data_IF_015377895691
#
_entry.id   IF_015377895691
#
_cell.length_a   1.000
_cell.length_b   1.000
_cell.length_c   1.000
_cell.angle_alpha   90.00
_cell.angle_beta   90.00
_cell.angle_gamma   90.00
#
_symmetry.space_group_name_H-M   'P 1'
#
loop_
_entity.id
_entity.type
_entity.pdbx_description
1 polymer ?
#
# COMPACT_ATOMS: atom_id res chain seq x y z
N UNK A 1 28.66 24.86 13.36
CA UNK A 1 27.28 24.77 12.88
C UNK A 1 27.01 23.91 12.96
N UNK A 2 26.55 22.73 14.85
CA UNK A 2 25.49 21.40 14.49
C UNK A 2 24.31 21.92 14.24
N UNK A 3 23.69 21.58 13.24
CA UNK A 3 22.29 21.77 12.89
C UNK A 3 21.74 20.19 13.08
N UNK A 4 20.83 20.28 13.88
CA UNK A 4 19.91 19.40 14.49
C UNK A 4 18.98 18.63 13.15
N UNK A 5 19.26 17.17 12.53
CA UNK A 5 17.95 17.10 11.48
C UNK A 5 17.17 16.53 12.12
N UNK A 6 16.25 17.01 12.19
CA UNK A 6 14.64 17.29 13.10
C UNK A 6 13.86 16.18 12.16
N UNK A 7 13.75 16.45 10.90
CA UNK A 7 13.07 15.77 10.16
C UNK A 7 13.49 14.19 9.99
N UNK A 8 14.82 14.07 9.80
CA UNK A 8 15.22 12.60 9.86
C UNK A 8 15.33 12.15 10.92
N UNK A 9 15.27 12.86 11.88
CA UNK A 9 15.20 12.18 12.91
C UNK A 9 13.67 11.60 14.04
N UNK A 10 13.25 13.14 12.84
CA UNK A 10 11.48 11.83 13.46
C UNK A 10 11.12 11.03 12.42
N UNK A 11 11.79 10.67 11.23
CA UNK A 11 10.87 9.58 10.15
C UNK A 11 11.81 8.55 10.92
N UNK A 12 12.85 8.44 11.47
CA UNK A 12 13.57 7.17 12.21
C UNK A 12 13.23 6.65 13.44
N UNK A 13 12.43 7.73 14.04
CA UNK A 13 11.48 7.58 15.35
C UNK A 13 10.15 7.07 14.66
N UNK A 14 9.14 7.73 13.57
CA UNK A 14 8.33 6.89 12.85
C UNK A 14 8.45 5.67 12.82
N UNK A 15 9.59 5.28 12.49
CA UNK A 15 9.92 3.47 11.55
C UNK A 15 9.53 2.85 12.67
N UNK A 16 10.39 3.28 13.86
CA UNK A 16 10.70 2.79 14.91
C UNK A 16 8.61 2.20 15.54
N UNK A 17 8.00 3.29 15.65
CA UNK A 17 6.77 3.32 15.91
C UNK A 17 5.86 2.33 14.83
N UNK A 18 6.45 2.44 13.71
CA UNK A 18 5.81 1.12 12.87
C UNK A 18 6.17 -0.52 13.16
N UNK A 19 7.28 -0.57 13.57
CA UNK A 19 7.96 -1.76 13.87
C UNK A 19 6.82 -2.23 14.95
N UNK A 20 6.79 -1.20 16.03
CA UNK A 20 6.58 -1.95 17.53
C UNK A 20 4.78 -1.64 16.70
N UNK A 21 4.23 -1.24 16.57
CA UNK A 21 2.89 -1.46 16.13
C UNK A 21 1.96 -2.74 15.54
N UNK A 22 1.18 -3.30 16.47
CA UNK A 22 -0.02 -3.69 15.99
C UNK A 22 0.07 -3.89 14.37
N UNK A 23 -0.30 -4.82 13.81
CA UNK A 23 -1.37 -5.04 12.47
C UNK A 23 -2.46 -4.29 12.57
N UNK A 24 -3.05 -3.74 11.34
CA UNK A 24 -4.10 -2.74 11.05
C UNK A 24 -5.29 -3.82 11.18
N UNK A 25 -6.50 -3.73 12.06
CA UNK A 25 -7.56 -4.14 12.35
C UNK A 25 -8.18 -3.72 11.00
N UNK A 26 -8.89 -4.83 10.00
CA UNK A 26 -9.95 -4.58 8.99
C UNK A 26 -11.13 -5.18 9.16
N UNK A 27 -12.09 -3.94 9.10
CA UNK A 27 -13.59 -4.54 9.52
C UNK A 27 -13.76 -5.73 8.24
N UNK A 28 -14.99 -6.00 8.07
CA UNK A 28 -15.02 -7.50 7.43
C UNK A 28 -15.85 -6.53 6.07
N UNK A 29 -16.30 -5.25 5.65
CA UNK A 29 -16.73 -4.20 4.49
C UNK A 29 -15.22 -4.22 3.92
N UNK A 30 -14.14 -3.60 4.63
CA UNK A 30 -12.53 -3.87 4.14
C UNK A 30 -12.32 -4.46 3.63
N UNK A 31 -12.30 -5.36 4.54
CA UNK A 31 -11.75 -6.95 4.13
C UNK A 31 -12.14 -7.16 2.35
N UNK A 32 -13.04 -6.89 2.38
CA UNK A 32 -14.05 -7.40 1.17
C UNK A 32 -13.51 -6.33 -0.23
N UNK A 33 -12.78 -5.37 0.32
CA UNK A 33 -12.00 -4.21 -0.82
C UNK A 33 -10.71 -4.45 -0.43
N UNK A 34 -10.05 -5.70 -0.31
CA UNK A 34 -8.78 -5.64 0.42
C UNK A 34 -8.12 -6.69 -0.33
N UNK A 35 -6.79 -7.32 -0.80
CA UNK A 35 -6.44 -8.49 -1.20
C UNK A 35 -6.44 -9.57 0.14
N UNK A 36 -6.70 -9.61 0.65
CA UNK A 36 -7.08 -10.38 1.97
C UNK A 36 -8.67 -11.31 1.77
N UNK A 37 -9.50 -10.52 1.00
CA UNK A 37 -10.63 -11.36 0.07
C UNK A 37 -10.75 -11.03 -1.04
N UNK A 38 -9.51 -10.54 -1.88
CA UNK A 38 -9.93 -10.38 -3.17
C UNK A 38 -9.31 -11.25 -4.33
N UNK A 39 -10.09 -11.96 -5.39
CA UNK A 39 -10.05 -13.33 -5.32
C UNK A 39 -10.81 -14.54 -5.44
N UNK A 40 -10.89 -15.52 -6.22
CA UNK A 40 -11.80 -16.69 -6.15
C UNK A 40 -11.43 -17.29 -4.61
N UNK A 41 -11.85 -18.05 -4.01
CA UNK A 41 -12.08 -19.43 -2.99
C UNK A 41 -11.17 -20.48 -4.63
N UNK A 42 -10.09 -21.33 -3.82
CA UNK A 42 -10.13 -22.20 -4.15
C UNK A 42 -11.05 -23.46 -4.36
N UNK A 43 -10.82 -23.90 -5.77
CA UNK A 43 -12.17 -24.28 -6.19
C UNK A 43 -11.75 -25.82 -6.58
N UNK A 44 -10.47 -26.31 -6.55
CA UNK A 44 -9.89 -27.57 -6.35
C UNK A 44 -9.41 -28.00 -7.80
N UNK A 45 -9.39 -26.97 -9.14
CA UNK A 45 -9.48 -27.57 -10.49
C UNK A 45 -8.47 -26.73 -10.97
N UNK A 46 -8.72 -25.00 -10.40
CA UNK A 46 -7.33 -24.53 -11.66
C UNK A 46 -6.89 -23.66 -11.24
N UNK A 47 -6.14 -22.99 -11.64
CA UNK A 47 -5.36 -21.35 -11.29
C UNK A 47 -6.05 -20.14 -11.00
N UNK A 48 -6.13 -19.67 -9.90
CA UNK A 48 -6.94 -18.98 -9.36
C UNK A 48 -6.55 -17.91 -9.69
N UNK A 49 -7.23 -17.11 -11.07
CA UNK A 49 -6.70 -15.36 -11.70
C UNK A 49 -6.33 -14.50 -10.52
N UNK A 50 -5.30 -13.89 -11.04
CA UNK A 50 -5.02 -12.61 -10.27
C UNK A 50 -6.25 -11.55 -10.24
N UNK A 51 -6.24 -10.48 -9.23
CA UNK A 51 -6.99 -9.89 -9.37
C UNK A 51 -6.48 -8.58 -10.23
N UNK A 52 -7.18 -8.15 -11.17
CA UNK A 52 -6.90 -6.90 -12.23
C UNK A 52 -7.75 -5.86 -11.44
N UNK A 53 -6.95 -4.58 -11.06
CA UNK A 53 -7.49 -3.36 -10.74
C UNK A 53 -7.57 -2.79 -12.16
N UNK A 54 -8.67 -2.04 -12.59
CA UNK A 54 -9.17 -0.85 -13.64
C UNK A 54 -8.36 0.65 -13.03
N UNK A 55 -8.01 1.49 -14.07
CA UNK A 55 -8.20 3.16 -14.06
C UNK A 55 -9.03 3.58 -13.64
N UNK A 56 -10.39 2.85 -13.14
CA UNK A 56 -11.27 4.20 -13.02
C UNK A 56 -11.17 3.35 -11.38
N UNK A 57 -11.34 2.82 -10.68
CA UNK A 57 -11.31 2.27 -9.62
C UNK A 57 -10.59 3.44 -8.33
N UNK A 58 -11.73 3.15 -7.37
CA UNK A 58 -11.30 4.90 -6.40
C UNK A 58 -10.27 3.91 -5.38
N UNK A 59 -9.03 4.27 -5.09
CA UNK A 59 -8.18 3.31 -3.92
C UNK A 59 -7.75 4.34 -2.85
N UNK A 60 -7.50 4.17 -1.57
CA UNK A 60 -7.09 4.42 -0.39
C UNK A 60 -6.39 3.82 0.65
N UNK A 61 -5.10 4.76 1.30
CA UNK A 61 -4.86 3.72 1.99
C UNK A 61 -5.42 3.02 3.10
N UNK A 62 -5.50 1.57 3.74
CA UNK A 62 -5.59 0.87 5.05
C UNK A 62 -6.13 1.71 5.78
N UNK A 63 -4.94 2.20 6.75
CA UNK A 63 -4.86 3.59 7.71
C UNK A 63 -3.89 4.51 7.29
N UNK A 64 -4.36 5.54 8.15
CA UNK A 64 -3.02 6.93 8.13
C UNK A 64 -1.66 5.85 8.22
N UNK A 65 -1.67 5.73 9.56
CA UNK A 65 -0.55 5.05 10.48
C UNK A 65 -0.40 3.58 9.73
N UNK A 66 -0.38 3.31 8.78
CA UNK A 66 -0.05 1.88 8.36
C UNK A 66 1.04 2.28 7.54
N UNK A 67 1.64 3.41 7.16
CA UNK A 67 2.54 3.56 6.43
C UNK A 67 3.55 4.79 6.79
N UNK A 68 4.64 4.43 6.24
CA UNK A 68 5.63 5.74 6.31
C UNK A 68 6.98 6.28 5.39
N UNK A 69 7.24 6.71 4.77
CA UNK A 69 7.44 7.22 3.46
C UNK A 69 9.03 7.84 4.09
N UNK A 70 10.20 7.17 4.33
CA UNK A 70 11.78 7.58 4.20
C UNK A 70 12.40 7.60 3.22
N UNK A 71 13.87 8.57 3.53
CA UNK A 71 14.68 8.69 2.29
C UNK A 71 15.64 8.17 3.09
N UNK A 72 16.42 6.99 3.14
CA UNK A 72 17.69 6.49 3.79
C UNK A 72 18.88 6.12 2.90
N UNK A 73 19.55 7.29 2.72
CA UNK A 73 20.83 7.52 2.64
C UNK A 73 21.31 7.04 0.39
N UNK A 74 20.47 6.35 0.03
CA UNK A 74 20.99 6.22 -1.23
C UNK A 74 19.55 5.90 -2.01
N UNK A 75 18.12 5.32 -1.02
CA UNK A 75 17.23 4.70 -1.65
C UNK A 75 16.07 5.51 -0.79
N UNK A 76 14.80 5.16 -1.40
CA UNK A 76 13.73 5.64 -0.45
C UNK A 76 12.67 4.01 -0.33
N UNK A 77 12.25 4.55 1.06
CA UNK A 77 11.75 3.56 1.92
C UNK A 77 10.09 3.73 2.23
N UNK A 78 8.94 2.95 1.72
CA UNK A 78 8.53 2.80 2.36
C UNK A 78 7.96 1.72 3.61
N UNK A 79 7.99 2.08 4.78
CA UNK A 79 7.57 1.44 5.50
C UNK A 79 6.01 1.05 6.12
N UNK A 80 5.93 -0.15 6.70
CA UNK A 80 4.34 -0.17 6.62
C UNK A 80 4.43 -1.56 8.35
N UNK A 81 3.24 -1.08 8.26
CA UNK A 81 2.81 -2.25 9.49
C UNK A 81 2.44 -3.66 9.33
N UNK A 82 1.43 -3.70 8.13
CA UNK A 82 0.64 -4.62 7.49
C UNK A 82 1.91 -6.09 7.59
N UNK A 83 1.28 -7.15 8.03
CA UNK A 83 1.78 -8.25 8.35
C UNK A 83 2.57 -8.39 9.87
N UNK A 84 2.74 -7.35 10.69
CA UNK A 84 2.59 -7.32 11.78
C UNK A 84 2.26 -8.66 12.44
N UNK A 85 3.31 -9.10 13.28
CA UNK A 85 2.19 -9.93 13.93
C UNK A 85 1.50 -9.46 15.14
N UNK A 86 0.92 -9.80 16.10
CA UNK A 86 0.32 -9.59 17.63
C UNK A 86 1.38 -9.67 18.18
N UNK A 87 2.66 -10.39 18.59
CA UNK A 87 3.91 -10.30 19.41
C UNK A 87 4.86 -9.29 19.00
N UNK A 88 5.33 -8.61 19.73
CA UNK A 88 6.20 -7.63 19.60
C UNK A 88 7.34 -8.18 19.24
N UNK A 89 7.36 -7.43 18.32
CA UNK A 89 8.48 -7.39 16.95
C UNK A 89 9.33 -8.48 16.46
N UNK A 90 8.49 -9.55 16.40
CA UNK A 90 8.62 -10.68 15.71
C UNK A 90 8.76 -10.63 14.67
N UNK A 91 8.33 -9.97 13.39
CA UNK A 91 8.28 -9.86 12.18
C UNK A 91 9.33 -8.91 12.16
N UNK A 92 10.16 -8.09 12.84
CA UNK A 92 10.86 -7.18 12.34
C UNK A 92 10.11 -6.07 11.59
N UNK A 93 10.94 -5.01 10.90
CA UNK A 93 10.65 -3.55 10.13
C UNK A 93 10.20 -4.25 8.89
N UNK A 94 9.43 -3.65 8.49
CA UNK A 94 8.74 -3.85 6.69
C UNK A 94 9.00 -3.06 5.88
N UNK A 95 9.44 -3.08 4.60
CA UNK A 95 9.49 -1.86 3.64
C UNK A 95 8.99 -2.61 2.31
N UNK A 96 8.65 -1.27 1.44
CA UNK A 96 9.64 -1.57 0.34
C UNK A 96 10.02 -0.55 -0.27
N UNK A 97 10.87 -0.88 -1.58
CA UNK A 97 12.09 0.24 -2.14
C UNK A 97 11.17 1.23 -2.85
N UNK A 98 10.69 2.37 -3.37
CA UNK A 98 10.26 3.21 -4.10
C UNK A 98 11.30 3.84 -4.69
N UNK A 99 10.92 4.20 -6.30
CA UNK A 99 11.61 4.84 -7.07
C UNK A 99 11.27 6.10 -6.68
N UNK A 100 11.79 6.98 -7.76
CA UNK A 100 12.11 8.77 -7.46
C UNK A 100 10.58 8.81 -7.93
N UNK A 101 10.44 8.25 -9.04
CA UNK A 101 9.11 8.60 -10.06
C UNK A 101 7.58 7.78 -9.12
N UNK A 102 8.28 7.25 -7.93
CA UNK A 102 6.57 6.61 -7.70
C UNK A 102 6.55 7.32 -6.56
N UNK A 103 7.77 8.29 -5.96
CA UNK A 103 7.29 9.48 -4.85
C UNK A 103 5.97 10.08 -4.46
N UNK A 104 5.43 10.34 -5.72
CA UNK A 104 4.82 11.41 -5.52
C UNK A 104 3.13 10.75 -5.45
N UNK A 105 3.25 9.52 -6.10
CA UNK A 105 2.28 8.69 -6.40
C UNK A 105 1.56 8.43 -4.44
N UNK A 106 2.97 7.79 -3.55
CA UNK A 106 2.78 7.75 -2.41
C UNK A 106 2.40 8.68 -1.39
N UNK A 107 3.11 10.30 -2.14
CA UNK A 107 2.60 10.93 -0.76
C UNK A 107 1.23 11.66 -1.24
N UNK A 108 0.51 11.61 -2.69
CA UNK A 108 -0.95 11.53 -2.74
C UNK A 108 -1.68 11.19 -2.07
N UNK A 109 -0.87 9.65 -2.17
CA UNK A 109 -2.34 8.84 -1.41
C UNK A 109 -2.13 8.84 0.04
N UNK A 110 -0.92 9.30 1.00
CA UNK A 110 -0.49 9.66 2.19
C UNK A 110 -1.42 11.25 2.63
N UNK A 111 -1.95 11.97 1.75
CA UNK A 111 -2.11 13.54 1.75
C UNK A 111 -3.41 13.19 1.77
N UNK A 112 -4.17 12.45 0.55
CA UNK A 112 -5.75 12.41 0.51
C UNK A 112 -6.45 11.26 1.62
N UNK A 113 -5.60 10.64 2.36
CA UNK A 113 -6.11 9.68 3.34
C UNK A 113 -7.15 10.84 3.89
N UNK A 114 -8.61 10.24 4.31
CA UNK A 114 -8.87 9.14 4.40
C UNK A 114 -9.80 8.97 2.93
N UNK A 115 -9.77 10.21 2.26
CA UNK A 115 -10.71 9.94 0.88
C UNK A 115 -9.77 8.95 0.28
N UNK A 116 -10.74 8.64 -1.28
CA UNK A 116 -10.86 7.49 -2.40
C UNK A 116 -10.34 8.58 -3.60
N UNK A 117 -9.13 8.01 -3.88
CA UNK A 117 -8.52 8.60 -5.36
C UNK A 117 -8.68 7.47 -6.39
N UNK A 118 -9.46 7.80 -7.55
CA UNK A 118 -9.69 7.10 -8.46
C UNK A 118 -7.57 7.17 -8.79
N UNK A 119 -7.41 6.01 -9.56
CA UNK A 119 -5.92 5.37 -10.28
C UNK A 119 -5.82 6.86 -11.45
N UNK A 120 -6.94 6.92 -12.12
CA UNK A 120 -6.50 8.13 -13.27
C UNK A 120 -6.21 9.48 -13.16
N UNK A 121 -6.72 9.45 -11.80
CA UNK A 121 -5.89 10.74 -11.04
C UNK A 121 -5.17 10.76 -10.05
N UNK A 122 -4.15 9.83 -9.49
CA UNK A 122 -3.28 10.12 -9.48
C UNK A 122 -1.92 10.13 -10.38
N UNK A 123 -0.90 11.01 -9.66
CA UNK A 123 0.20 11.29 -10.46
C UNK A 123 0.71 10.29 -11.36
N UNK A 124 1.19 10.70 -12.83
CA UNK A 124 1.37 9.48 -13.72
C UNK A 124 3.07 9.16 -13.04
N UNK A 125 3.14 8.28 -13.07
CA UNK A 125 4.57 7.73 -13.30
C UNK A 125 5.53 7.87 -14.43
N UNK A 126 6.19 8.60 -14.81
CA UNK A 126 7.44 8.73 -16.11
C UNK A 126 6.51 9.54 -17.42
N UNK A 127 5.26 10.13 -17.01
CA UNK A 127 4.43 10.12 -18.02
C UNK A 127 3.70 9.24 -18.62
N UNK A 128 3.16 7.89 -17.68
CA UNK A 128 2.41 6.37 -18.30
C UNK A 128 1.60 6.05 -17.40
N UNK A 129 0.40 6.15 -17.42
CA UNK A 129 -1.17 5.95 -16.43
C UNK A 129 -0.89 4.41 -16.46
N UNK A 130 -0.28 3.40 -17.44
CA UNK A 130 0.11 2.19 -17.29
C UNK A 130 1.09 1.58 -15.89
N UNK A 131 1.85 3.12 -15.93
CA UNK A 131 2.79 2.49 -14.62
C UNK A 131 2.23 2.40 -13.52
N UNK A 132 1.94 3.66 -13.63
CA UNK A 132 0.96 4.38 -12.50
C UNK A 132 0.10 2.95 -11.91
N UNK A 133 -0.64 2.52 -12.55
CA UNK A 133 -1.94 1.16 -12.41
C UNK A 133 -0.95 0.01 -11.67
N UNK A 134 0.51 0.02 -12.43
CA UNK A 134 0.87 -1.35 -12.22
C UNK A 134 1.75 -0.67 -10.60
N UNK A 135 2.03 -0.11 -10.24
CA UNK A 135 2.65 0.63 -8.80
C UNK A 135 1.33 0.13 -7.59
N UNK A 136 0.15 0.98 -8.09
CA UNK A 136 -1.10 0.70 -7.16
C UNK A 136 -1.28 -0.76 -6.93
N UNK A 137 -1.07 -1.31 -8.11
CA UNK A 137 -1.47 -2.47 -8.13
C UNK A 137 -0.97 -3.25 -7.16
N UNK A 138 0.98 -3.40 -7.23
CA UNK A 138 1.72 -4.03 -6.42
C UNK A 138 1.46 -3.48 -5.00
N UNK A 139 1.09 -2.09 -4.40
CA UNK A 139 0.58 -1.22 -3.67
C UNK A 139 -0.76 -2.13 -2.61
N UNK A 140 -1.70 -2.40 -3.72
CA UNK A 140 -3.15 -3.02 -3.00
C UNK A 140 -2.24 -4.66 -3.07
N UNK A 141 -1.92 -5.46 -3.16
CA UNK A 141 -1.14 -6.50 -3.48
C UNK A 141 -0.15 -6.81 -2.14
N UNK A 142 0.54 -6.08 -0.99
CA UNK A 142 1.12 -6.16 -0.37
C UNK A 142 -0.17 -6.17 0.80
N UNK A 143 -1.42 -5.27 0.21
CA UNK A 143 -2.28 -4.80 1.75
C UNK A 143 -2.46 -3.91 2.18
N UNK A 144 -1.46 -3.21 2.10
CA UNK A 144 -1.83 -1.25 1.95
C UNK A 144 -2.56 -0.38 1.81
N UNK A 145 -3.64 -0.87 0.44
CA UNK A 145 -4.82 -0.09 -0.27
C UNK A 145 -5.90 -0.69 0.05
N UNK A 146 -6.84 -0.03 -0.07
CA UNK A 146 -8.53 -0.75 -0.31
C UNK A 146 -8.87 0.52 -1.21
N UNK A 147 -9.94 -0.43 -1.60
CA UNK A 147 -10.85 -0.37 -3.24
C UNK A 147 -11.67 0.03 -2.70
N UNK A 148 -13.02 1.16 -3.55
CA UNK A 148 -13.96 1.83 -2.97
C UNK A 148 -14.80 0.76 -3.30
N UNK A 149 -14.90 -0.13 -4.20
CA UNK A 149 -15.72 -1.44 -4.46
C UNK A 149 -14.70 -3.03 -4.37
N UNK A 150 -15.82 -4.21 -3.87
CA UNK A 150 -14.63 -5.35 -4.09
C UNK A 150 -14.68 -5.42 -5.35
N UNK A 151 -13.47 -5.88 -5.43
CA UNK A 151 -12.66 -6.14 -6.75
C UNK A 151 -12.82 -8.06 -7.19
N UNK A 152 -13.79 -7.82 -8.13
CA UNK A 152 -13.95 -9.26 -8.09
C UNK A 152 -12.59 -10.22 -9.47
N UNK A 153 -12.38 -11.27 -9.50
CA UNK A 153 -11.24 -11.96 -10.11
C UNK A 153 -12.08 -11.70 -11.40
N UNK A 154 -11.12 -11.66 -12.70
CA UNK A 154 -11.63 -11.82 -13.80
C UNK A 154 -11.75 -13.39 -14.03
N UNK A 155 -13.57 -13.51 -14.67
CA UNK A 155 -14.31 -15.28 -15.27
C UNK A 155 -13.24 -14.96 -16.65
N UNK A 156 -12.49 -15.72 -16.66
CA UNK A 156 -12.47 -15.85 -17.90
C UNK A 156 -13.91 -16.56 -19.06
N UNK A 157 -14.37 -15.85 -19.59
CA UNK A 157 -15.38 -16.71 -20.71
C UNK A 157 -14.22 -16.95 -21.75
N UNK A 158 -14.62 -18.16 -21.70
CA UNK A 158 -13.90 -19.20 -22.73
C UNK A 158 -13.83 -18.53 -23.93
#
# INVERSE_FOLDING_TARGET
MYFAPVDATADQFAVKVLEESLPPVLSEGEKSCSVFRAGEPWQGVEEVNGVTLDINIGVRLVRYGAVRLVGEANEIRLHYNVGNTRVYREAGTKFVVIADEEVDVVEALISQYPQYSLIKDLPDIGGKSGKTLAFVTKLFEIGLLLTDAPVLAMRDVE
#
